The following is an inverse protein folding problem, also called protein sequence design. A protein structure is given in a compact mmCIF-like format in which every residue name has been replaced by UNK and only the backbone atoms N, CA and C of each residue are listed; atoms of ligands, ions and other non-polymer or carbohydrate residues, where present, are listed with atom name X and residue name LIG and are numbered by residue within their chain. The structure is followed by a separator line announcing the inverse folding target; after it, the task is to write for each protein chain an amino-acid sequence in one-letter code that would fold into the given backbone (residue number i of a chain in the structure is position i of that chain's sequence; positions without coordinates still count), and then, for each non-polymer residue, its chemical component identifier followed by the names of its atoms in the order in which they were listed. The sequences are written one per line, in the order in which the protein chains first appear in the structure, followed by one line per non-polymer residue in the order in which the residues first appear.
data_IF_217396197548
#
_entry.id   IF_217396197548
#
_cell.length_a   1.000
_cell.length_b   1.000
_cell.length_c   1.000
_cell.angle_alpha   90.00
_cell.angle_beta   90.00
_cell.angle_gamma   90.00
#
_symmetry.space_group_name_H-M   'P 1'
#
loop_
_entity.id
_entity.type
_entity.pdbx_description
1 polymer ?
#
# COMPACT_ATOMS: atom_id res chain seq x y z
N UNK A 1 0.13 -23.23 -3.45
CA UNK A 1 -1.37 -22.17 -4.41
C UNK A 1 -2.40 -22.36 -3.17
N UNK A 2 -2.57 -23.04 -2.07
CA UNK A 2 -3.59 -22.98 -1.29
C UNK A 2 -3.37 -21.84 -0.22
N UNK A 3 -2.50 -20.85 -0.48
CA UNK A 3 -2.13 -20.02 1.09
C UNK A 3 -2.56 -18.53 0.33
N UNK A 4 -2.18 -17.41 1.24
CA UNK A 4 -2.53 -15.77 0.86
C UNK A 4 -4.05 -15.73 0.63
N UNK A 5 -4.27 -14.83 -0.23
CA UNK A 5 -5.71 -13.83 -0.37
C UNK A 5 -6.31 -15.49 -0.88
N UNK A 6 -5.45 -15.90 -2.17
CA UNK A 6 -7.03 -17.05 -2.65
C UNK A 6 -7.19 -18.24 -1.40
N UNK A 7 -6.23 -18.95 -0.51
CA UNK A 7 -6.26 -19.42 0.53
C UNK A 7 -7.35 -19.26 1.63
N UNK A 8 -7.55 -17.68 2.11
CA UNK A 8 -8.36 -17.07 2.81
C UNK A 8 -9.57 -17.01 2.14
N UNK A 9 -9.51 -16.08 1.17
CA UNK A 9 -10.96 -15.34 0.86
C UNK A 9 -11.61 -16.71 -0.36
N UNK A 10 -11.08 -18.27 -0.57
CA UNK A 10 -11.86 -18.81 -1.66
C UNK A 10 -11.80 -18.28 -3.34
N UNK A 11 -11.91 -17.17 -3.26
CA UNK A 11 -12.13 -15.74 -4.46
C UNK A 11 -11.22 -16.60 -5.56
N UNK A 12 -9.90 -15.53 -5.59
CA UNK A 12 -8.96 -14.88 -6.36
C UNK A 12 -7.80 -14.69 -5.47
N UNK A 13 -6.46 -15.44 -6.13
CA UNK A 13 -4.93 -14.23 -5.59
C UNK A 13 -4.79 -12.95 -6.03
N UNK A 14 -5.92 -12.61 -6.91
CA UNK A 14 -5.54 -11.24 -7.48
C UNK A 14 -6.82 -10.10 -6.23
N UNK A 15 -6.23 -9.20 -5.99
CA UNK A 15 -6.57 -8.40 -5.01
C UNK A 15 -8.14 -7.42 -5.14
N UNK A 16 -8.01 -7.67 -6.51
CA UNK A 16 -9.13 -6.68 -6.78
C UNK A 16 -10.23 -7.35 -6.76
N UNK A 17 -10.04 -8.73 -7.42
CA UNK A 17 -11.19 -9.50 -7.33
C UNK A 17 -11.61 -10.32 -6.03
N UNK A 18 -11.00 -10.26 -4.96
CA UNK A 18 -11.27 -10.36 -3.58
C UNK A 18 -11.77 -8.61 -3.06
N UNK A 19 -11.68 -8.00 -3.56
CA UNK A 19 -12.23 -6.41 -2.82
C UNK A 19 -13.82 -6.15 -3.46
N UNK A 20 -13.94 -6.73 -4.72
CA UNK A 20 -14.71 -6.93 -5.44
C UNK A 20 -15.70 -7.71 -4.93
N UNK A 21 -15.42 -8.74 -4.57
CA UNK A 21 -16.15 -9.88 -3.63
C UNK A 21 -16.34 -9.59 -2.40
N UNK A 22 -15.68 -9.07 -1.62
CA UNK A 22 -15.69 -8.04 -0.23
C UNK A 22 -16.88 -7.45 -0.21
N UNK A 23 -16.76 -6.33 -1.22
CA UNK A 23 -17.73 -5.56 -1.54
C UNK A 23 -19.24 -6.18 -1.91
N UNK A 24 -19.51 -7.39 -2.44
CA UNK A 24 -20.57 -7.57 -2.92
C UNK A 24 -21.10 -8.48 -0.86
N UNK A 25 -20.52 -8.28 -0.31
CA UNK A 25 -20.82 -9.08 0.61
C UNK A 25 -20.13 -10.59 1.30
N UNK A 26 -19.27 -10.45 0.35
CA UNK A 26 -18.35 -12.05 0.42
C UNK A 26 -17.27 -11.90 2.21
N UNK A 27 -18.15 -12.35 3.16
CA UNK A 27 -17.44 -12.28 4.29
C UNK A 27 -15.62 -13.11 4.53
N UNK A 28 -15.74 -14.29 3.74
CA UNK A 28 -14.42 -14.47 3.00
C UNK A 28 -13.01 -13.67 2.77
N UNK A 29 -13.54 -13.18 1.59
CA UNK A 29 -13.50 -11.86 0.83
C UNK A 29 -12.63 -10.62 1.70
N UNK A 30 -13.76 -9.94 2.75
CA UNK A 30 -13.29 -8.95 3.88
C UNK A 30 -12.53 -9.82 4.05
N UNK A 31 -12.28 -10.61 5.21
CA UNK A 31 -11.47 -11.33 5.85
C UNK A 31 -9.84 -11.30 5.25
N UNK A 32 -10.01 -12.04 4.30
CA UNK A 32 -8.67 -12.23 3.66
C UNK A 32 -7.97 -10.86 3.28
N UNK A 33 -8.65 -9.32 2.80
CA UNK A 33 -8.32 -8.62 2.67
C UNK A 33 -8.09 -7.65 4.15
N UNK A 34 -8.85 -7.51 4.85
CA UNK A 34 -8.19 -6.98 5.98
C UNK A 34 -7.24 -7.43 7.00
N UNK A 35 -6.98 -8.92 6.52
CA UNK A 35 -5.52 -10.07 6.86
C UNK A 35 -4.41 -9.16 6.01
N UNK A 36 -4.53 -9.17 5.10
CA UNK A 36 -3.45 -8.23 4.10
C UNK A 36 -3.28 -7.40 4.85
N UNK A 37 -4.21 -6.32 4.68
CA UNK A 37 -3.91 -4.76 5.34
C UNK A 37 -3.33 -4.77 6.60
N UNK A 38 -3.70 -5.52 7.36
CA UNK A 38 -3.36 -5.91 8.71
C UNK A 38 -1.65 -6.42 8.90
N UNK A 39 -1.16 -7.49 8.19
CA UNK A 39 0.14 -7.68 7.51
C UNK A 39 0.70 -6.32 7.26
N UNK A 40 0.75 -6.24 6.50
CA UNK A 40 1.31 -4.98 5.76
C UNK A 40 1.27 -4.00 7.04
N UNK A 41 0.46 -3.55 8.16
CA UNK A 41 0.63 -2.42 8.78
C UNK A 41 1.65 -3.51 10.21
N UNK A 42 1.91 -4.22 10.39
CA UNK A 42 2.47 -5.10 11.58
C UNK A 42 4.13 -4.89 10.90
N UNK A 43 3.98 -5.31 9.25
CA UNK A 43 5.52 -5.19 8.71
C UNK A 43 5.72 -3.49 8.44
N UNK A 44 5.56 -2.69 8.75
CA UNK A 44 5.27 -1.30 8.82
C UNK A 44 6.09 -0.60 10.52
N UNK A 45 5.16 -1.32 10.85
CA UNK A 45 5.58 -1.00 12.53
C UNK A 45 6.74 -1.94 13.34
N UNK A 46 7.16 -3.06 12.72
CA UNK A 46 8.35 -3.67 12.56
C UNK A 46 9.08 -2.75 12.17
N UNK A 47 9.59 -2.30 11.04
CA UNK A 47 10.48 -1.54 10.98
C UNK A 47 10.98 -0.35 11.33
N UNK A 48 9.36 0.38 11.55
CA UNK A 48 9.74 1.21 12.05
C UNK A 48 10.48 1.45 13.57
N UNK A 49 10.35 -0.11 14.63
CA UNK A 49 11.01 -0.26 14.99
C UNK A 49 12.37 -0.57 15.32
N UNK A 50 12.68 -1.13 14.23
CA UNK A 50 14.12 -2.04 13.73
C UNK A 50 15.02 -0.84 13.45
N UNK A 51 14.89 0.76 12.88
CA UNK A 51 15.06 1.59 12.27
C UNK A 51 15.27 2.88 13.53
N UNK A 52 14.26 2.80 14.26
CA UNK A 52 14.61 3.62 15.30
C UNK A 52 13.51 4.88 15.61
N UNK A 53 12.96 4.94 14.72
CA UNK A 53 11.83 6.00 13.79
C UNK A 53 11.74 6.01 12.16
N UNK A 54 11.07 6.78 11.72
CA UNK A 54 10.76 7.20 10.53
C UNK A 54 10.45 8.21 10.11
N UNK A 55 11.00 9.02 9.13
CA UNK A 55 10.25 10.29 8.57
C UNK A 55 9.40 10.07 7.47
N UNK A 56 9.77 9.35 6.85
CA UNK A 56 8.76 9.08 5.33
C UNK A 56 8.39 7.74 5.60
N UNK A 57 6.64 7.45 5.06
CA UNK A 57 6.25 6.27 4.78
C UNK A 57 5.80 6.59 2.94
N UNK A 58 6.24 5.33 2.59
CA UNK A 58 6.17 5.49 1.04
C UNK A 58 5.00 4.42 0.41
N UNK A 59 4.16 4.53 -0.28
CA UNK A 59 2.90 3.44 -0.88
C UNK A 59 3.34 3.57 -2.22
N UNK A 60 3.81 2.41 -3.26
CA UNK A 60 3.92 2.37 -4.85
C UNK A 60 3.73 1.69 -5.22
N UNK A 61 3.93 1.07 -6.32
CA UNK A 61 3.00 -0.62 -7.05
C UNK A 61 1.84 -0.27 -7.15
N UNK A 62 1.38 -1.49 -8.00
CA UNK A 62 -0.07 -1.55 -7.89
C UNK A 62 -0.92 -1.49 -6.94
N UNK A 63 -1.28 -1.80 -5.42
CA UNK A 63 -1.51 -1.79 -4.29
C UNK A 63 -1.39 -0.26 -3.62
N UNK A 64 0.02 0.21 -3.63
CA UNK A 64 -0.14 1.44 -3.01
C UNK A 64 -0.51 2.77 -3.73
N UNK A 65 -0.17 2.62 -5.00
CA UNK A 65 -0.80 3.41 -6.01
C UNK A 65 -2.19 3.84 -5.80
N UNK A 66 -2.79 2.65 -6.25
CA UNK A 66 -4.15 2.60 -6.62
C UNK A 66 -5.77 1.76 -5.56
N UNK A 67 -4.73 1.90 -4.86
CA UNK A 67 -5.72 1.55 -3.43
C UNK A 67 -5.74 2.41 -2.10
N UNK A 68 -6.68 3.39 -2.15
CA UNK A 68 -6.81 4.36 -1.20
C UNK A 68 -7.67 3.63 0.16
N UNK A 69 -8.49 2.63 0.46
CA UNK A 69 -8.43 1.93 1.17
C UNK A 69 -7.60 1.31 1.81
N UNK A 70 -6.56 0.71 1.49
CA UNK A 70 -5.36 -0.25 1.84
C UNK A 70 -4.59 1.03 2.76
N UNK A 71 -4.34 1.92 2.00
CA UNK A 71 -3.45 3.30 2.64
C UNK A 71 -3.71 3.43 3.89
N UNK A 72 -5.11 3.69 4.27
CA UNK A 72 -6.12 4.13 4.72
C UNK A 72 -6.27 2.90 6.17
N UNK A 73 -6.54 1.84 5.39
CA UNK A 73 -6.32 0.34 6.77
C UNK A 73 -4.86 0.63 7.53
N UNK A 74 -3.78 0.94 6.62
CA UNK A 74 -2.60 0.50 7.04
C UNK A 74 -2.31 1.93 7.94
N UNK A 75 -2.45 2.85 7.58
CA UNK A 75 -2.47 3.94 8.48
C UNK A 75 -3.06 4.02 9.70
N UNK A 76 -4.08 3.38 9.83
CA UNK A 76 -5.30 3.45 11.15
C UNK A 76 -4.99 3.30 12.41
N UNK A 77 -4.95 4.28 12.90
CA UNK A 77 -4.59 4.05 14.69
C UNK A 77 -3.02 4.20 14.90
N UNK A 78 -2.21 4.88 13.75
CA UNK A 78 -0.52 5.07 13.96
C UNK A 78 -0.12 6.79 14.10
N UNK A 79 -1.56 7.17 14.40
CA UNK A 79 -1.27 8.55 14.91
C UNK A 79 -0.29 9.30 16.43
N UNK A 80 -0.29 8.19 17.18
CA UNK A 80 0.83 8.07 18.47
C UNK A 80 2.19 8.12 17.82
N UNK A 81 2.46 6.92 16.51
CA UNK A 81 3.62 7.44 15.52
C UNK A 81 4.14 8.55 15.12
N UNK A 82 3.04 9.67 14.81
CA UNK A 82 3.46 10.95 14.20
C UNK A 82 2.46 10.37 12.40
N UNK A 83 2.01 9.37 12.26
CA UNK A 83 1.67 8.56 11.25
C UNK A 83 0.03 9.47 11.15
N UNK A 84 -0.32 10.06 10.06
CA UNK A 84 -1.75 10.54 9.61
C UNK A 84 -2.06 11.14 8.17
N UNK A 85 -2.68 10.32 8.08
CA UNK A 85 -3.49 11.03 5.82
C UNK A 85 -4.51 11.70 5.89
N UNK A 86 -4.22 12.38 5.34
CA UNK A 86 -5.33 13.41 4.91
C UNK A 86 -6.12 12.52 3.82
N UNK A 87 -7.42 12.40 4.04
CA UNK A 87 -8.82 11.42 3.17
C UNK A 87 -8.82 11.63 2.33
N UNK A 88 -9.52 13.08 1.70
CA UNK A 88 -9.15 13.73 0.61
C UNK A 88 -7.80 13.08 -0.74
N UNK A 89 -6.84 14.04 -0.01
CA UNK A 89 -5.88 13.56 -0.75
C UNK A 89 -5.28 12.42 -1.01
N UNK A 90 -5.84 11.29 0.25
CA UNK A 90 -5.52 9.66 0.00
C UNK A 90 -6.72 8.90 -1.27
N UNK A 91 -7.84 9.73 -1.08
CA UNK A 91 -8.81 9.42 -1.97
C UNK A 91 -8.40 9.45 -3.85
N UNK A 92 -7.97 11.34 -4.25
CA UNK A 92 -7.20 11.42 -5.15
C UNK A 92 -6.35 11.99 -5.05
N UNK A 93 -4.84 10.77 -5.40
CA UNK A 93 -3.58 11.81 -5.41
C UNK A 93 -3.66 12.36 -6.69
N UNK A 94 -3.10 13.05 -6.66
CA UNK A 94 -1.86 13.96 -7.92
C UNK A 94 -0.87 13.99 -8.21
N UNK A 95 -0.64 13.71 -9.19
CA UNK A 95 0.75 13.75 -9.73
C UNK A 95 1.77 12.58 -9.29
N UNK A 96 3.08 12.29 -10.19
CA UNK A 96 3.93 11.22 -9.58
C UNK A 96 4.50 10.71 -8.53
N UNK A 97 4.51 12.00 -7.42
CA UNK A 97 4.76 12.00 -6.32
C UNK A 97 3.63 12.78 -5.56
N UNK A 98 2.79 12.83 -4.91
CA UNK A 98 1.55 12.87 -3.84
C UNK A 98 1.98 12.91 -2.36
N UNK A 99 1.98 13.90 -1.53
CA UNK A 99 1.74 14.09 -0.04
C UNK A 99 0.25 13.86 0.27
N UNK A 100 0.14 12.75 0.73
CA UNK A 100 -1.38 12.60 1.39
C UNK A 100 -1.25 12.75 3.28
N UNK A 101 -0.01 13.16 3.32
CA UNK A 101 0.09 13.68 5.00
C UNK A 101 -1.08 14.69 5.34
N UNK A 102 -1.87 14.28 6.78
CA UNK A 102 -2.31 15.08 7.03
C UNK A 102 -1.40 16.25 8.04
N UNK A 103 -2.42 17.07 7.95
CA UNK A 103 -1.61 18.72 8.97
C UNK A 103 -1.57 18.36 10.36
N UNK A 104 -0.59 18.75 10.02
CA UNK A 104 0.29 18.12 12.04
C UNK A 104 0.79 16.77 12.38
N UNK A 105 0.51 16.39 10.87
CA UNK A 105 1.51 14.85 11.17
C UNK A 105 2.58 14.92 11.07
N UNK A 106 3.31 14.38 12.06
CA UNK A 106 5.45 14.16 11.84
C UNK A 106 5.72 13.42 11.19
N UNK A 107 5.09 12.38 10.55
CA UNK A 107 6.04 11.77 9.13
C UNK A 107 4.87 11.95 7.89
N UNK A 108 5.85 11.91 7.13
CA UNK A 108 5.17 12.30 5.78
C UNK A 108 4.83 10.56 5.28
N UNK A 109 3.45 11.07 4.83
CA UNK A 109 3.21 9.38 4.18
C UNK A 109 3.25 10.28 2.10
N UNK A 110 3.61 9.42 1.21
CA UNK A 110 3.78 9.78 0.26
C UNK A 110 3.27 8.74 -0.53
N UNK A 111 2.57 8.79 -1.82
CA UNK A 111 2.05 7.91 -2.86
C UNK A 111 2.93 8.33 -4.01
N UNK A 112 4.06 7.64 -4.70
CA UNK A 112 4.87 7.60 -5.90
C UNK A 112 4.54 7.00 -6.41
N UNK A 113 4.46 7.26 -7.67
CA UNK A 113 4.11 6.37 -8.58
C UNK A 113 5.74 5.61 -9.20
N UNK A 114 5.57 4.13 -9.58
CA UNK A 114 6.16 3.87 -10.18
C UNK A 114 6.56 3.39 -11.54
N UNK A 115 7.57 3.40 -12.63
CA UNK A 115 8.06 3.12 -13.46
C UNK A 115 8.99 1.88 -13.83
N UNK A 116 8.37 0.70 -13.46
CA UNK A 116 9.30 -0.67 -13.66
C UNK A 116 9.57 -0.96 -15.27
N UNK A 117 8.54 -0.42 -15.99
CA UNK A 117 9.55 -0.53 -17.54
C UNK A 117 10.15 0.02 -17.83
N UNK A 118 10.20 1.47 -17.82
CA UNK A 118 11.46 2.50 -18.09
C UNK A 118 12.72 1.84 -17.45
N UNK A 119 12.65 1.42 -16.13
CA UNK A 119 14.02 0.95 -15.71
C UNK A 119 14.20 -0.37 -16.16
N UNK A 120 13.43 -1.51 -16.56
CA UNK A 120 13.92 -2.43 -17.33
C UNK A 120 14.36 -2.05 -19.02
N UNK A 121 13.67 -0.87 -19.21
CA UNK A 121 14.21 -0.57 -20.74
C UNK A 121 15.90 -0.12 -20.77
N UNK A 122 16.18 0.76 -19.78
CA UNK A 122 16.92 1.73 -19.39
C UNK A 122 18.59 0.26 -19.50
N UNK A 123 17.89 -0.49 -18.57
CA UNK A 123 19.31 -1.38 -18.09
C UNK A 123 19.13 -2.48 -19.23
N UNK A 124 18.34 -2.68 -19.80
CA UNK A 124 18.37 -3.36 -21.27
C UNK A 124 19.07 -2.73 -22.20
N UNK A 125 18.80 -1.59 -22.41
CA UNK A 125 19.46 -0.82 -23.21
C UNK A 125 21.31 -0.89 -22.81
N UNK A 126 21.73 -0.52 -20.97
CA UNK A 126 22.97 -0.89 -20.70
C UNK A 126 23.63 -2.43 -21.15
N UNK A 127 23.04 -3.12 -21.04
CA UNK A 127 23.62 -4.40 -21.61
C UNK A 127 23.67 -4.48 -22.80
N UNK A 128 22.96 -4.05 -23.45
CA UNK A 128 22.68 -4.57 -25.35
C UNK A 128 23.90 -3.28 -25.63
N UNK A 129 24.29 -2.55 -25.40
CA UNK A 129 25.21 -1.21 -25.76
C UNK A 129 26.41 -1.36 -25.50
N UNK A 130 26.95 -2.37 -24.32
CA UNK A 130 28.31 -2.67 -23.78
C UNK A 130 29.07 -3.68 -24.63
#
# INVERSE_FOLDING_TARGET
KKSGLLGISGVSSDKRDVEEAAAAGNKRAQLASDMLNYQIKKTVGAYIAAMGGVDAIVFTGGIGEHDAIARAKVCHHMDWLGIRIDTEKNEHPVGDVCDITAWGAKVRTLVIATDEELMIARDTKEVVEK
#
